data_IF_212294591889
#
_entry.id   IF_212294591889
#
_cell.length_a   1.000
_cell.length_b   1.000
_cell.length_c   1.000
_cell.angle_alpha   90.00
_cell.angle_beta   90.00
_cell.angle_gamma   90.00
#
_symmetry.space_group_name_H-M   'P 1'
#
loop_
_entity.id
_entity.type
_entity.pdbx_description
1 polymer ?
#
# COMPACT_ATOMS: atom_id res chain seq x y z
N UNK A 1 -3.28 -34.64 34.30
CA UNK A 1 -3.93 -33.86 33.60
C UNK A 1 -5.17 -34.58 32.61
N UNK A 2 -6.04 -34.33 32.24
CA UNK A 2 -7.20 -34.54 31.82
C UNK A 2 -6.86 -34.16 30.29
N UNK A 3 -6.84 -35.28 29.38
CA UNK A 3 -6.80 -35.07 27.77
C UNK A 3 -8.17 -34.10 28.02
N UNK A 4 -8.23 -33.27 26.93
CA UNK A 4 -9.43 -32.61 26.42
C UNK A 4 -10.20 -33.84 25.34
N UNK A 5 -11.31 -33.75 25.89
CA UNK A 5 -12.27 -34.77 24.76
C UNK A 5 -12.41 -34.41 23.58
N UNK A 6 -12.49 -34.64 22.27
CA UNK A 6 -12.96 -34.44 20.74
C UNK A 6 -14.00 -33.22 21.06
N UNK A 7 -13.94 -32.12 20.57
CA UNK A 7 -14.67 -31.27 20.66
C UNK A 7 -15.14 -30.78 19.15
N UNK A 8 -16.42 -30.36 18.97
CA UNK A 8 -16.59 -30.19 17.44
C UNK A 8 -16.76 -28.94 17.23
N UNK A 9 -16.02 -28.12 17.00
CA UNK A 9 -15.80 -26.53 17.39
C UNK A 9 -17.18 -26.04 16.06
N UNK A 10 -17.67 -25.42 15.92
CA UNK A 10 -18.74 -24.27 15.29
C UNK A 10 -17.88 -23.51 14.77
N UNK A 11 -17.69 -23.08 13.95
CA UNK A 11 -17.08 -21.84 12.61
C UNK A 11 -17.91 -20.63 13.39
N UNK A 12 -16.71 -19.74 13.82
CA UNK A 12 -17.53 -18.46 14.05
C UNK A 12 -17.22 -17.33 13.13
N UNK A 13 -16.62 -17.77 11.85
CA UNK A 13 -16.51 -16.64 11.11
C UNK A 13 -16.38 -17.63 9.41
N UNK A 14 -17.08 -16.96 8.48
CA UNK A 14 -17.04 -17.50 7.29
C UNK A 14 -16.61 -15.94 5.99
N UNK A 15 -16.24 -16.52 4.78
CA UNK A 15 -15.64 -15.82 3.85
C UNK A 15 -16.80 -16.29 2.71
N UNK A 16 -17.68 -15.37 2.29
CA UNK A 16 -18.81 -15.41 1.21
C UNK A 16 -18.35 -15.07 -0.12
N UNK A 17 -17.92 -15.37 -1.34
CA UNK A 17 -17.28 -14.85 -2.52
C UNK A 17 -18.73 -14.83 -3.59
N UNK A 18 -18.75 -13.80 -4.20
CA UNK A 18 -19.78 -13.37 -4.81
C UNK A 18 -20.16 -14.36 -5.75
N UNK A 19 -19.53 -15.95 -6.60
CA UNK A 19 -20.30 -16.52 -6.93
C UNK A 19 -20.86 -17.45 -6.02
N UNK A 20 -21.11 -17.26 -4.56
CA UNK A 20 -21.76 -18.28 -3.11
C UNK A 20 -20.87 -19.27 -2.40
N UNK A 21 -19.79 -19.28 -2.84
CA UNK A 21 -19.23 -20.22 -2.39
C UNK A 21 -19.14 -19.94 -1.01
N UNK A 22 -18.96 -20.53 0.21
CA UNK A 22 -18.96 -20.06 1.33
C UNK A 22 -17.70 -20.99 2.30
N UNK A 23 -16.60 -20.09 2.98
CA UNK A 23 -15.19 -20.45 3.30
C UNK A 23 -15.34 -20.30 4.89
N UNK A 24 -15.53 -21.40 5.92
CA UNK A 24 -15.88 -21.49 7.08
C UNK A 24 -14.33 -21.78 7.75
N UNK A 25 -14.46 -20.76 9.12
CA UNK A 25 -13.03 -21.22 10.27
C UNK A 25 -13.71 -20.58 11.45
N UNK A 26 -12.61 -19.98 12.04
CA UNK A 26 -12.72 -19.13 13.69
C UNK A 26 -12.13 -18.15 12.82
N UNK A 27 -13.54 -17.16 13.76
CA UNK A 27 -13.50 -15.79 13.61
C UNK A 27 -12.44 -15.15 14.79
N UNK A 28 -11.58 -13.94 14.18
CA UNK A 28 -10.64 -13.37 15.01
C UNK A 28 -11.35 -11.58 15.03
N UNK A 29 -10.65 -11.06 15.29
CA UNK A 29 -10.52 -9.54 15.58
C UNK A 29 -12.25 -8.90 15.90
N UNK A 30 -12.34 -8.03 15.15
CA UNK A 30 -13.77 -7.49 15.22
C UNK A 30 -15.11 -8.55 14.66
N UNK A 31 -16.08 -8.16 15.37
CA UNK A 31 -17.31 -8.95 15.05
C UNK A 31 -18.23 -8.18 13.88
N UNK A 32 -18.99 -8.60 13.30
CA UNK A 32 -19.58 -8.03 12.18
C UNK A 32 -19.63 -8.54 11.10
N UNK A 33 -19.83 -7.75 9.97
CA UNK A 33 -19.61 -8.16 8.04
C UNK A 33 -19.17 -7.17 7.49
N UNK A 34 -18.37 -7.28 6.70
CA UNK A 34 -18.35 -6.19 5.55
C UNK A 34 -17.46 -6.67 4.11
N UNK A 35 -17.93 -6.01 3.06
CA UNK A 35 -17.50 -5.82 1.84
C UNK A 35 -16.44 -5.53 1.06
N UNK A 36 -16.14 -6.53 0.71
CA UNK A 36 -14.61 -5.80 -0.04
C UNK A 36 -14.05 -6.83 -1.23
N UNK A 37 -12.75 -6.80 -1.70
CA UNK A 37 -12.11 -7.77 -2.57
C UNK A 37 -10.62 -8.45 -1.76
N UNK A 38 -10.96 -9.61 -2.15
CA UNK A 38 -10.04 -10.46 -1.47
C UNK A 38 -8.76 -10.37 -2.60
N UNK A 39 -7.81 -9.90 -1.93
CA UNK A 39 -6.19 -9.99 -2.13
C UNK A 39 -5.47 -11.08 -1.57
N UNK A 40 -4.53 -12.10 -2.26
CA UNK A 40 -3.49 -12.14 -1.22
C UNK A 40 -2.06 -11.68 -1.12
N UNK A 41 -1.23 -11.76 0.00
CA UNK A 41 0.18 -11.26 0.12
C UNK A 41 0.90 -12.31 0.24
N UNK A 42 2.25 -12.48 -0.40
CA UNK A 42 3.22 -13.10 -0.43
C UNK A 42 3.91 -13.32 0.72
N UNK A 43 4.15 -12.10 1.37
CA UNK A 43 5.18 -10.99 2.29
C UNK A 43 5.39 -12.48 3.37
N UNK A 44 6.02 -12.78 3.87
CA UNK A 44 6.23 -13.92 5.35
C UNK A 44 6.34 -13.21 6.42
N UNK A 45 6.59 -11.87 6.14
CA UNK A 45 6.83 -11.15 7.46
C UNK A 45 6.05 -9.41 7.52
N UNK A 46 5.44 -8.71 8.59
CA UNK A 46 5.55 -7.33 8.47
C UNK A 46 3.62 -7.80 8.07
N UNK A 47 3.18 -8.39 8.42
CA UNK A 47 1.55 -8.29 8.60
C UNK A 47 1.07 -7.27 9.03
N UNK A 48 1.55 -6.49 10.42
CA UNK A 48 1.00 -5.62 10.78
C UNK A 48 1.03 -3.83 9.51
N UNK A 49 2.35 -4.02 9.38
CA UNK A 49 2.81 -2.82 8.02
C UNK A 49 1.35 -3.12 6.62
N UNK A 50 1.53 -3.90 6.50
CA UNK A 50 0.46 -4.58 5.64
C UNK A 50 -1.02 -4.15 5.92
N UNK A 51 -1.69 -4.78 7.22
CA UNK A 51 -2.65 -4.20 7.63
C UNK A 51 -2.50 -2.66 7.28
N UNK A 52 -1.58 -2.43 7.50
CA UNK A 52 -2.12 -0.63 7.96
C UNK A 52 -2.10 0.28 6.90
N UNK A 53 -1.43 -0.46 5.47
CA UNK A 53 -1.15 0.12 4.69
C UNK A 53 -2.82 0.60 3.86
N UNK A 54 -2.56 2.35 3.82
CA UNK A 54 -3.95 2.36 3.09
C UNK A 54 -4.25 1.93 1.48
N UNK A 55 -3.64 1.46 0.87
CA UNK A 55 -3.97 0.70 -0.38
C UNK A 55 -4.40 -0.29 -0.33
N UNK A 56 -4.60 -0.88 0.82
CA UNK A 56 -5.58 -2.23 1.21
C UNK A 56 -6.83 -1.32 1.53
N UNK A 57 -7.32 -0.28 1.30
CA UNK A 57 -8.62 0.29 2.04
C UNK A 57 -9.56 -0.31 0.66
N UNK A 58 -11.04 -0.97 1.84
CA UNK A 58 -11.70 -1.94 0.82
C UNK A 58 -11.26 -3.21 0.33
N UNK A 59 -10.21 -3.73 1.04
CA UNK A 59 -9.26 -5.31 0.50
C UNK A 59 -9.52 -6.18 2.06
N UNK A 60 -10.04 -7.42 1.85
CA UNK A 60 -9.66 -8.58 2.48
C UNK A 60 -8.04 -9.52 2.05
N UNK A 61 -6.72 -8.65 2.82
CA UNK A 61 -5.65 -9.26 2.50
C UNK A 61 -5.63 -11.15 3.09
N UNK A 62 -5.39 -11.78 2.24
CA UNK A 62 -5.18 -13.43 2.60
C UNK A 62 -3.85 -13.68 2.22
N UNK A 63 -3.43 -14.05 4.25
CA UNK A 63 -1.65 -14.39 4.41
C UNK A 63 -1.52 -15.50 3.63
N UNK A 64 -0.69 -15.58 2.53
CA UNK A 64 0.22 -17.54 2.38
C UNK A 64 0.83 -17.66 3.48
N UNK A 65 1.90 -17.19 3.97
CA UNK A 65 2.38 -17.40 4.85
C UNK A 65 1.21 -17.70 6.44
N UNK A 66 1.72 -19.23 6.76
CA UNK A 66 0.76 -19.66 7.52
C UNK A 66 0.35 -19.18 9.14
N UNK A 67 1.40 -18.82 9.23
CA UNK A 67 1.81 -18.26 11.02
C UNK A 67 1.66 -16.49 10.90
N UNK A 68 0.60 -16.31 10.85
CA UNK A 68 0.45 -14.86 11.19
C UNK A 68 0.28 -14.36 13.14
N UNK A 69 0.84 -13.35 13.39
CA UNK A 69 0.85 -12.50 14.88
C UNK A 69 1.95 -13.19 15.78
N UNK A 70 2.69 -13.89 15.40
CA UNK A 70 3.88 -14.28 15.79
C UNK A 70 4.68 -13.21 17.09
N UNK A 71 4.68 -12.25 16.51
CA UNK A 71 5.43 -10.83 16.96
C UNK A 71 4.81 -10.01 17.66
N UNK A 72 3.45 -10.29 18.01
CA UNK A 72 2.18 -9.67 18.42
C UNK A 72 2.18 -8.30 17.63
N UNK A 73 1.53 -7.15 18.01
CA UNK A 73 1.79 -5.66 17.30
C UNK A 73 2.21 -5.07 18.22
N UNK A 74 2.68 -3.87 17.46
CA UNK A 74 3.29 -2.69 18.47
C UNK A 74 2.89 -1.42 17.90
N UNK A 75 3.12 -0.12 18.38
CA UNK A 75 2.71 1.40 18.18
C UNK A 75 3.80 1.72 16.73
N UNK A 76 4.69 1.17 16.40
CA UNK A 76 5.77 1.53 15.82
C UNK A 76 5.54 0.89 13.97
N UNK A 77 5.18 -0.05 14.27
CA UNK A 77 4.74 -0.87 12.55
C UNK A 77 3.43 0.11 12.08
N UNK A 78 3.61 0.73 12.03
CA UNK A 78 1.91 1.23 11.48
C UNK A 78 2.23 2.08 10.34
N UNK A 79 1.27 2.30 8.92
CA UNK A 79 2.21 2.79 7.96
C UNK A 79 1.15 3.79 7.46
N UNK A 80 -0.06 3.85 8.27
CA UNK A 80 -1.26 4.83 7.94
C UNK A 80 -0.97 6.08 8.40
N UNK A 81 -1.18 7.35 7.39
CA UNK A 81 -1.35 8.59 7.99
C UNK A 81 -1.94 9.32 9.24
N UNK A 82 -3.10 8.51 9.78
CA UNK A 82 -4.14 9.02 10.43
C UNK A 82 -4.48 7.33 11.46
N UNK A 83 -4.03 6.80 12.17
CA UNK A 83 -4.00 5.88 12.75
C UNK A 83 -5.91 5.84 13.59
N UNK A 84 -6.18 7.16 13.95
CA UNK A 84 -7.63 6.85 14.20
C UNK A 84 -8.73 6.74 12.97
N UNK A 85 -8.21 7.21 12.11
CA UNK A 85 -9.34 6.58 11.04
C UNK A 85 -8.71 5.39 10.73
N UNK A 86 -8.11 4.14 11.06
CA UNK A 86 -7.46 2.98 10.84
C UNK A 86 -8.13 2.74 9.38
N UNK A 87 -6.99 3.51 8.24
CA UNK A 87 -6.93 2.94 7.03
C UNK A 87 -6.22 2.56 6.81
N UNK A 88 -6.63 1.43 5.89
CA UNK A 88 -6.46 0.03 5.84
C UNK A 88 -6.88 -0.94 5.30
N UNK A 89 -6.37 -2.30 5.31
CA UNK A 89 -7.39 -3.24 5.13
C UNK A 89 -8.42 -3.97 5.88
N UNK A 90 -9.40 -4.00 5.78
CA UNK A 90 -10.97 -4.22 6.18
C UNK A 90 -11.37 -5.58 6.89
N UNK A 91 -10.42 -6.77 6.07
CA UNK A 91 -10.17 -7.83 6.79
C UNK A 91 -9.21 -8.73 6.55
N UNK A 92 -8.70 -10.14 6.91
CA UNK A 92 -7.75 -10.40 6.98
C UNK A 92 -7.69 -11.97 7.24
N UNK A 93 -7.37 -13.01 6.00
CA UNK A 93 -7.72 -14.35 6.31
C UNK A 93 -6.33 -14.60 6.63
N UNK A 94 -5.78 -16.32 7.87
CA UNK A 94 -4.99 -16.89 8.28
C UNK A 94 -5.21 -18.08 8.03
N UNK A 95 -4.06 -19.10 7.73
CA UNK A 95 -4.01 -20.63 8.05
C UNK A 95 -4.38 -21.09 9.13
N UNK A 96 -3.42 -20.76 10.24
CA UNK A 96 -3.05 -21.20 11.54
C UNK A 96 -3.86 -19.68 12.41
N UNK A 97 -4.35 -20.88 13.55
CA UNK A 97 -4.36 -19.36 15.15
C UNK A 97 -3.74 -18.62 15.07
N UNK A 98 -3.97 -17.08 15.73
CA UNK A 98 -2.96 -16.20 16.22
C UNK A 98 -2.53 -17.14 17.45
N UNK A 99 -1.01 -17.28 17.93
CA UNK A 99 -0.19 -17.56 19.23
C UNK A 99 0.00 -16.69 19.73
N UNK A 100 0.12 -17.21 20.95
CA UNK A 100 0.86 -15.93 21.91
C UNK A 100 2.48 -15.17 21.21
N UNK A 101 2.52 -14.03 21.51
CA UNK A 101 3.56 -13.73 20.50
C UNK A 101 4.88 -13.69 21.68
N UNK A 102 5.56 -13.69 20.43
CA UNK A 102 7.46 -13.44 21.16
C UNK A 102 8.06 -12.94 20.79
N UNK A 103 8.07 -11.58 20.95
CA UNK A 103 9.06 -10.16 20.60
C UNK A 103 9.00 -9.50 21.78
N UNK A 104 10.47 -8.77 21.79
CA UNK A 104 10.47 -8.12 22.44
C UNK A 104 9.97 -6.37 22.38
N UNK A 105 9.56 -6.08 21.24
CA UNK A 105 8.72 -5.00 20.63
C UNK A 105 7.12 -5.35 20.66
N UNK A 106 6.77 -6.62 20.85
CA UNK A 106 5.25 -7.05 20.86
C UNK A 106 4.64 -5.95 22.15
N UNK A 107 3.50 -5.84 22.31
CA UNK A 107 2.93 -4.79 23.35
C UNK A 107 1.23 -4.83 23.42
N UNK A 108 1.33 -5.53 22.39
CA UNK A 108 -0.05 -6.23 22.24
C UNK A 108 -0.36 -7.60 22.00
N UNK A 109 -1.43 -8.40 21.82
CA UNK A 109 -1.66 -9.28 21.24
C UNK A 109 -2.30 -9.22 19.85
N UNK A 110 -2.40 -9.66 18.60
CA UNK A 110 -2.80 -9.41 17.34
C UNK A 110 -4.15 -9.40 17.59
N UNK A 111 -4.68 -10.66 17.65
CA UNK A 111 -6.41 -10.45 18.09
C UNK A 111 -6.75 -9.41 18.45
N UNK A 112 -6.44 -8.90 19.55
CA UNK A 112 -7.20 -7.80 20.49
C UNK A 112 -6.86 -6.45 19.53
N UNK A 113 -5.80 -6.59 18.96
CA UNK A 113 -5.36 -5.23 18.04
C UNK A 113 -6.17 -5.10 17.08
N UNK A 114 -6.44 -6.41 16.51
CA UNK A 114 -7.29 -6.36 15.21
C UNK A 114 -8.61 -5.63 15.78
N UNK A 115 -9.42 -6.36 17.02
CA UNK A 115 -10.56 -5.85 17.68
C UNK A 115 -10.65 -4.01 17.28
N UNK A 116 -9.54 -3.89 18.07
CA UNK A 116 -9.13 -2.36 18.47
C UNK A 116 -8.92 -1.31 16.96
N UNK A 117 -9.03 -1.61 15.86
CA UNK A 117 -9.08 -1.40 14.55
C UNK A 117 -10.09 -2.17 14.11
N UNK A 118 -10.96 -2.61 14.56
CA UNK A 118 -12.42 -2.99 13.89
C UNK A 118 -12.05 -3.39 12.40
N UNK A 119 -11.01 -4.30 12.40
CA UNK A 119 -10.56 -5.34 11.86
C UNK A 119 -10.94 -6.56 11.55
N UNK A 120 -12.14 -7.33 10.27
CA UNK A 120 -12.69 -8.75 10.91
C UNK A 120 -11.96 -9.36 9.87
N UNK A 121 -11.52 -10.70 10.66
CA UNK A 121 -10.41 -11.65 10.75
C UNK A 121 -11.25 -13.25 10.85
N UNK A 122 -10.35 -13.94 9.76
CA UNK A 122 -11.33 -15.32 9.41
C UNK A 122 -9.80 -16.58 9.70
N UNK A 123 -9.87 -17.25 10.39
CA UNK A 123 -8.60 -17.96 10.72
C UNK A 123 -8.76 -19.22 10.31
N UNK A 124 -8.11 -20.66 10.47
CA UNK A 124 -8.36 -21.90 10.49
C UNK A 124 -8.48 -22.70 8.95
N UNK A 125 -8.66 -21.77 8.09
CA UNK A 125 -8.49 -21.94 6.83
C UNK A 125 -8.21 -22.59 5.86
N UNK A 126 -7.92 -23.47 4.01
CA UNK A 126 -6.83 -23.12 3.77
C UNK A 126 -6.45 -22.02 2.59
N UNK A 127 -5.31 -21.49 3.44
CA UNK A 127 -5.16 -20.20 2.61
C UNK A 127 -4.28 -20.59 1.47
N UNK A 128 -3.63 -21.63 1.13
CA UNK A 128 -2.85 -22.39 -0.20
C UNK A 128 -4.33 -22.64 -1.21
N UNK A 129 -5.32 -22.85 -0.93
CA UNK A 129 -6.45 -23.16 -1.92
C UNK A 129 -7.08 -21.69 -1.95
N UNK A 130 -7.40 -20.97 -1.40
CA UNK A 130 -7.55 -19.48 -1.65
C UNK A 130 -7.20 -19.30 -2.64
N UNK A 131 -5.50 -18.94 -2.08
CA UNK A 131 -4.22 -18.35 -3.22
C UNK A 131 -4.52 -18.83 -4.64
N UNK A 132 -4.93 -19.93 -4.45
CA UNK A 132 -4.91 -20.62 -5.71
C UNK A 132 -6.02 -20.50 -6.51
N UNK A 133 -6.68 -20.37 -5.83
CA UNK A 133 -8.15 -20.04 -6.76
C UNK A 133 -8.30 -18.78 -7.16
N UNK A 134 -7.47 -17.46 -6.40
CA UNK A 134 -7.31 -16.24 -6.73
C UNK A 134 -6.43 -16.44 -8.23
N UNK A 135 -5.63 -16.96 -8.04
CA UNK A 135 -4.88 -17.07 -9.22
C UNK A 135 -5.65 -17.55 -10.48
N UNK A 136 -6.68 -18.20 -10.52
CA UNK A 136 -7.07 -18.86 -11.28
C UNK A 136 -8.29 -17.65 -12.27
N UNK A 137 -8.95 -17.60 -10.89
CA UNK A 137 -10.47 -17.17 -11.33
C UNK A 137 -10.25 -15.60 -11.10
N UNK A 138 -8.99 -14.38 -10.59
CA UNK A 138 -8.46 -13.40 -10.14
C UNK A 138 -9.09 -13.40 -8.82
N UNK A 139 -9.21 -11.43 -8.43
CA UNK A 139 -9.51 -11.29 -6.78
C UNK A 139 -10.79 -11.33 -7.21
N UNK A 140 -11.79 -12.10 -6.12
CA UNK A 140 -13.02 -11.70 -6.55
C UNK A 140 -13.61 -11.17 -4.61
N UNK A 141 -14.96 -10.53 -5.36
CA UNK A 141 -15.35 -9.54 -4.67
C UNK A 141 -16.27 -10.41 -3.43
N UNK A 142 -16.28 -10.55 -2.04
CA UNK A 142 -16.68 -11.28 -1.14
C UNK A 142 -17.03 -10.77 0.00
N UNK A 143 -17.89 -10.91 1.03
CA UNK A 143 -18.10 -10.69 2.60
C UNK A 143 -17.54 -11.46 3.60
N UNK A 144 -16.48 -10.63 4.49
CA UNK A 144 -16.07 -12.13 5.83
C UNK A 144 -16.95 -10.93 6.54
N UNK A 145 -17.14 -12.17 7.74
CA UNK A 145 -18.28 -12.62 9.08
C UNK A 145 -17.39 -13.03 9.92
N UNK A 146 -18.16 -12.40 11.41
CA UNK A 146 -17.30 -12.85 12.45
C UNK A 146 -18.24 -12.94 13.38
N UNK A 147 -19.20 -14.37 13.47
CA UNK A 147 -20.10 -14.06 14.78
C UNK A 147 -19.94 -14.99 15.37
N UNK A 148 -19.49 -14.57 16.78
CA UNK A 148 -19.33 -15.47 17.69
C UNK A 148 -20.23 -16.85 18.13
N UNK A 149 -21.69 -16.23 18.11
CA UNK A 149 -22.47 -17.42 18.57
C UNK A 149 -22.46 -18.60 17.15
N UNK A 150 -21.94 -18.08 15.66
CA UNK A 150 -21.38 -19.21 14.76
C UNK A 150 -23.00 -19.05 13.66
N UNK A 151 -24.29 -18.13 13.95
CA UNK A 151 -25.01 -18.45 13.58
C UNK A 151 -25.31 -17.29 12.44
N UNK A 152 -24.80 -18.19 11.14
CA UNK A 152 -24.89 -17.00 9.94
C UNK A 152 -26.19 -17.46 9.39
N UNK A 153 -26.50 -15.87 8.69
CA UNK A 153 -27.72 -15.58 7.69
C UNK A 153 -26.85 -15.77 6.08
N UNK A 154 -26.70 -16.84 5.68
CA UNK A 154 -25.67 -17.25 4.54
C UNK A 154 -26.72 -16.54 3.39
N UNK A 155 -27.99 -16.60 3.33
CA UNK A 155 -28.27 -16.17 2.18
C UNK A 155 -28.71 -14.30 2.10
N UNK A 156 -28.47 -13.89 3.13
CA UNK A 156 -27.82 -12.41 2.81
C UNK A 156 -26.75 -12.06 2.94
N UNK A 157 -25.75 -12.78 3.45
CA UNK A 157 -23.89 -12.93 2.88
C UNK A 157 -23.85 -12.81 1.68
N UNK A 158 -24.61 -13.95 0.40
CA UNK A 158 -24.51 -13.93 -0.32
C UNK A 158 -24.99 -13.11 -1.34
N UNK A 159 -26.30 -12.35 -0.81
CA UNK A 159 -26.74 -11.70 -1.58
C UNK A 159 -25.99 -10.18 -1.44
N UNK A 160 -25.61 -10.08 -0.12
CA UNK A 160 -24.08 -8.58 -0.10
C UNK A 160 -23.35 -8.97 -1.04
N UNK A 161 -22.39 -10.36 -0.97
CA UNK A 161 -21.39 -10.68 -1.33
C UNK A 161 -21.39 -10.31 -3.24
N UNK A 162 -22.45 -10.55 -3.58
CA UNK A 162 -23.04 -10.27 -5.09
C UNK A 162 -23.32 -9.03 -5.61
N UNK A 163 -23.79 -8.20 -4.45
CA UNK A 163 -24.21 -6.42 -4.97
C UNK A 163 -22.92 -5.87 -4.87
N UNK A 164 -21.98 -6.09 -4.56
CA UNK A 164 -20.72 -5.31 -4.78
C UNK A 164 -20.00 -5.06 -6.10
N UNK A 165 -19.78 -3.78 -6.02
CA UNK A 165 -19.55 -3.63 -7.63
C UNK A 165 -18.00 -3.54 -7.99
N UNK A 166 -17.09 -3.95 -6.68
CA UNK A 166 -15.85 -4.38 -6.64
C UNK A 166 -14.85 -2.71 -6.72
N UNK A 167 -13.93 -3.02 -7.03
CA UNK A 167 -12.94 -1.72 -6.68
C UNK A 167 -12.90 -0.95 -8.47
N UNK A 168 -13.06 -1.44 -9.57
CA UNK A 168 -13.65 0.03 -10.52
C UNK A 168 -14.52 0.65 -10.63
N UNK A 169 -13.90 2.09 -10.59
CA UNK A 169 -14.09 2.92 -10.79
C UNK A 169 -14.89 3.54 -9.66
N UNK A 170 -13.97 2.84 -8.17
CA UNK A 170 -14.38 3.28 -7.16
C UNK A 170 -13.02 4.82 -7.14
N UNK A 171 -13.23 5.63 -6.66
CA UNK A 171 -12.33 6.68 -6.00
C UNK A 171 -12.08 6.57 -4.28
N UNK A 172 -11.15 5.71 -3.96
CA UNK A 172 -10.67 5.79 -2.24
C UNK A 172 -9.99 6.13 -1.96
N UNK A 173 -9.22 7.16 -3.04
CA UNK A 173 -7.92 8.02 -2.19
C UNK A 173 -8.78 9.13 -1.85
N UNK A 174 -9.55 9.71 -2.27
CA UNK A 174 -10.85 10.78 -1.25
C UNK A 174 -11.05 10.06 -0.23
N UNK A 175 -11.03 8.47 0.41
CA UNK A 175 -11.54 8.27 1.44
C UNK A 175 -9.85 8.24 2.42
N UNK A 176 -9.18 7.82 1.69
CA UNK A 176 -7.92 7.46 2.06
C UNK A 176 -6.34 8.81 2.40
N UNK A 177 -7.21 10.12 2.15
CA UNK A 177 -6.29 11.40 1.82
C UNK A 177 -6.41 12.12 3.54
N UNK A 178 -5.23 12.58 4.05
CA UNK A 178 -5.86 13.68 5.08
C UNK A 178 -6.75 14.59 4.91
N UNK A 179 -7.63 14.93 5.78
CA UNK A 179 -8.04 16.10 5.81
C UNK A 179 -7.99 17.46 5.54
N UNK A 180 -6.69 18.49 5.92
CA UNK A 180 -5.99 19.20 6.12
C UNK A 180 -4.35 18.69 5.76
N UNK A 181 -4.15 19.78 5.51
CA UNK A 181 -2.40 19.65 5.00
C UNK A 181 -1.66 19.68 6.06
N UNK A 182 -0.87 19.20 6.74
CA UNK A 182 0.22 19.05 7.65
C UNK A 182 1.74 18.51 7.37
N UNK A 183 2.69 18.71 8.17
CA UNK A 183 3.73 19.25 8.79
C UNK A 183 4.29 17.64 9.09
N UNK A 184 5.29 16.80 8.29
CA UNK A 184 5.81 15.53 8.48
C UNK A 184 7.40 15.66 8.98
N UNK A 185 7.80 15.15 10.18
CA UNK A 185 9.18 15.65 10.86
C UNK A 185 9.70 14.34 10.86
N UNK A 186 9.10 13.15 11.46
CA UNK A 186 9.63 12.07 11.62
C UNK A 186 10.47 10.98 10.57
N UNK A 187 11.25 10.40 11.40
CA UNK A 187 12.49 10.64 10.83
C UNK A 187 12.61 8.82 10.54
N UNK A 188 13.45 8.02 9.43
CA UNK A 188 13.41 6.67 9.46
C UNK A 188 14.00 5.43 11.15
N UNK A 189 12.83 4.95 11.37
CA UNK A 189 13.29 4.07 12.15
C UNK A 189 14.68 3.46 13.01
N UNK A 190 15.73 3.71 14.20
CA UNK A 190 16.72 3.25 14.27
C UNK A 190 16.50 1.81 15.25
N UNK A 191 17.09 0.79 14.79
CA UNK A 191 17.43 -0.67 16.23
C UNK A 191 17.58 -0.04 17.39
N UNK A 192 17.25 -0.22 18.63
CA UNK A 192 16.96 0.52 20.01
C UNK A 192 16.96 1.66 20.29
N UNK A 193 16.70 2.96 19.11
CA UNK A 193 16.76 4.43 19.27
C UNK A 193 15.31 4.57 19.07
N UNK A 194 14.11 3.92 17.87
CA UNK A 194 13.44 4.23 17.50
C UNK A 194 13.21 5.43 16.47
N UNK A 195 11.79 6.31 16.78
CA UNK A 195 11.78 6.85 15.83
C UNK A 195 12.60 8.62 16.57
N UNK A 196 13.32 8.90 15.42
CA UNK A 196 13.57 10.62 15.55
C UNK A 196 12.90 11.51 15.11
N UNK A 197 13.09 13.18 14.95
CA UNK A 197 12.48 13.87 14.93
C UNK A 197 13.31 14.94 14.07
N UNK A 198 13.22 15.22 12.56
CA UNK A 198 13.68 16.27 11.75
C UNK A 198 13.86 17.78 12.26
N UNK A 199 14.87 18.29 13.35
CA UNK A 199 15.17 19.33 13.60
C UNK A 199 15.36 20.34 12.60
N UNK A 200 14.05 21.92 12.95
CA UNK A 200 14.00 22.83 11.74
C UNK A 200 15.19 22.73 10.98
N UNK A 201 16.85 23.29 11.70
CA UNK A 201 17.84 23.75 11.63
C UNK A 201 18.36 22.34 10.82
N UNK A 202 18.20 21.46 10.22
CA UNK A 202 18.60 20.15 9.75
C UNK A 202 17.76 19.96 8.51
N UNK A 203 16.63 21.06 7.76
CA UNK A 203 15.79 21.16 6.63
C UNK A 203 16.40 21.82 5.38
N UNK A 204 16.97 21.38 4.82
CA UNK A 204 17.70 21.57 3.58
C UNK A 204 16.42 22.07 2.41
N UNK A 205 16.08 20.71 2.20
CA UNK A 205 14.61 20.49 0.91
C UNK A 205 13.51 20.95 1.26
N UNK A 206 12.62 21.03 0.68
CA UNK A 206 10.85 21.59 0.72
C UNK A 206 10.28 20.67 -0.30
N UNK A 207 9.78 19.30 0.20
CA UNK A 207 9.10 18.39 -0.65
C UNK A 207 7.73 18.53 -0.17
N UNK A 208 6.32 19.13 -1.10
CA UNK A 208 5.20 19.14 -1.01
C UNK A 208 4.43 17.19 -1.81
N UNK A 209 4.12 16.34 -0.79
CA UNK A 209 3.73 15.09 -0.61
C UNK A 209 2.35 15.86 -1.01
N UNK A 210 1.12 15.20 -1.88
CA UNK A 210 0.22 14.72 -2.49
C UNK A 210 -0.21 13.55 -2.08
N UNK A 211 -0.96 13.39 -0.82
CA UNK A 211 -1.43 12.12 -0.39
C UNK A 211 -2.68 11.80 -1.05
N UNK A 212 -2.33 10.47 -1.70
CA UNK A 212 -3.87 9.83 -1.90
C UNK A 212 -3.76 8.25 -1.25
N UNK A 213 -3.57 8.60 0.06
CA UNK A 213 -3.13 7.21 0.95
C UNK A 213 -1.68 6.98 1.70
N UNK A 214 -0.93 8.00 1.67
CA UNK A 214 0.77 7.82 1.66
C UNK A 214 0.69 6.75 3.11
N UNK A 215 2.02 6.11 2.60
CA UNK A 215 2.46 5.28 3.69
C UNK A 215 3.51 6.62 4.79
N UNK A 216 3.51 5.81 5.86
CA UNK A 216 4.22 6.88 6.88
C UNK A 216 5.92 7.03 6.41
N UNK A 217 6.52 5.28 6.02
CA UNK A 217 7.66 5.26 5.98
C UNK A 217 8.44 5.78 4.66
N UNK A 218 7.52 6.52 3.35
CA UNK A 218 7.21 7.49 2.09
C UNK A 218 7.82 8.67 2.65
N UNK A 219 7.64 9.43 3.97
CA UNK A 219 7.83 9.92 4.50
C UNK A 219 8.63 10.26 5.30
N UNK A 220 9.01 8.75 5.87
CA UNK A 220 10.54 8.88 6.96
C UNK A 220 11.43 8.77 5.91
N UNK A 221 11.75 8.62 5.05
CA UNK A 221 12.79 8.17 4.02
C UNK A 221 13.10 9.94 3.20
N UNK A 222 12.16 10.88 3.24
CA UNK A 222 12.41 11.80 2.96
C UNK A 222 13.01 12.89 3.85
N UNK A 223 12.56 12.59 5.42
CA UNK A 223 12.74 13.55 6.49
C UNK A 223 14.78 13.15 6.48
N UNK A 224 14.63 11.58 6.34
CA UNK A 224 16.40 11.03 6.51
C UNK A 224 16.85 11.51 5.70
N UNK A 225 16.61 12.23 4.57
CA UNK A 225 17.13 12.88 3.56
C UNK A 225 17.65 14.48 3.85
N UNK A 226 17.08 14.64 4.85
CA UNK A 226 16.61 16.17 5.35
C UNK A 226 15.77 17.02 4.66
N UNK A 227 14.88 16.57 3.97
CA UNK A 227 13.33 17.07 3.15
C UNK A 227 13.00 17.68 4.55
N UNK A 228 12.19 18.93 4.38
CA UNK A 228 11.18 19.27 5.09
C UNK A 228 10.01 19.03 4.49
N UNK A 229 8.60 17.90 4.69
CA UNK A 229 7.67 17.18 3.95
C UNK A 229 6.39 18.22 4.50
N UNK A 230 6.04 18.64 3.32
CA UNK A 230 4.44 18.83 3.45
C UNK A 230 3.66 18.10 2.96
N UNK A 231 2.47 17.63 3.48
CA UNK A 231 1.65 16.33 3.34
C UNK A 231 -0.02 17.42 3.00
N UNK A 232 -0.44 16.84 1.37
CA UNK A 232 -1.92 17.91 1.25
C UNK A 232 -2.70 16.82 1.09
N UNK A 233 -3.58 17.38 1.23
CA UNK A 233 -4.68 16.55 0.49
C UNK A 233 -5.26 16.17 -0.78
N UNK A 234 -5.39 14.82 -1.46
CA UNK A 234 -5.86 14.64 -2.81
C UNK A 234 -6.00 15.49 -3.84
N UNK A 235 -7.18 16.69 -3.33
CA UNK A 235 -7.93 17.33 -4.14
C UNK A 235 -6.93 18.54 -3.62
N UNK A 236 -5.82 18.80 -3.32
CA UNK A 236 -5.30 19.85 -3.85
C UNK A 236 -4.36 20.78 -4.45
N UNK A 237 -5.12 21.67 -4.65
CA UNK A 237 -4.71 22.59 -6.29
C UNK A 237 -3.67 22.97 -6.76
N UNK A 238 -2.96 23.05 -8.38
CA UNK A 238 -1.69 23.01 -8.32
C UNK A 238 -1.08 24.23 -8.01
N UNK A 239 -1.73 25.23 -8.18
CA UNK A 239 -1.78 26.81 -7.57
C UNK A 239 -1.34 26.78 -6.08
N UNK A 240 -2.35 26.05 -5.26
CA UNK A 240 -1.84 25.88 -3.86
C UNK A 240 -0.54 25.41 -3.23
N UNK A 241 -0.58 24.14 -4.26
CA UNK A 241 1.37 23.16 -4.00
C UNK A 241 2.30 24.30 -4.71
N UNK A 242 2.15 25.16 -5.51
CA UNK A 242 3.27 26.16 -6.08
C UNK A 242 3.38 27.19 -5.08
N UNK A 243 2.21 27.78 -4.12
CA UNK A 243 2.60 28.71 -3.32
C UNK A 243 3.11 28.61 -2.28
N UNK A 244 3.06 26.95 -1.68
CA UNK A 244 3.85 26.50 -1.14
C UNK A 244 5.37 26.87 -1.16
N UNK A 245 6.12 27.19 -2.41
CA UNK A 245 7.36 27.08 -2.83
C UNK A 245 8.61 25.54 -2.86
N UNK A 246 7.82 24.58 -3.20
CA UNK A 246 8.70 23.55 -3.56
C UNK A 246 9.49 23.07 -4.20
N UNK A 247 10.83 22.47 -3.81
CA UNK A 247 11.66 22.07 -4.41
C UNK A 247 11.49 20.90 -5.14
N UNK A 248 10.43 19.99 -4.84
CA UNK A 248 10.03 19.41 -5.57
C UNK A 248 8.62 18.63 -4.99
N UNK A 249 8.38 17.92 -5.84
CA UNK A 249 6.84 17.15 -5.78
C UNK A 249 6.82 15.96 -5.83
N UNK A 250 5.98 15.29 -4.72
CA UNK A 250 5.63 13.77 -4.72
C UNK A 250 4.39 13.35 -5.09
N UNK A 251 4.39 12.29 -5.15
CA UNK A 251 2.97 11.77 -5.75
C UNK A 251 2.72 10.12 -5.19
N UNK A 252 1.97 10.23 -3.72
CA UNK A 252 2.06 8.95 -2.70
C UNK A 252 1.47 7.86 -3.37
N UNK A 253 1.75 6.80 -3.19
CA UNK A 253 0.37 5.38 -3.03
C UNK A 253 -0.69 5.72 -2.68
N UNK A 254 -1.75 4.83 -2.90
CA UNK A 254 -3.28 4.88 -2.65
C UNK A 254 -3.90 3.72 -2.65
N UNK A 255 -5.24 3.37 -2.45
CA UNK A 255 -5.96 2.59 -3.20
C UNK A 255 -6.78 3.06 -3.83
N UNK A 256 -7.83 2.18 -4.97
CA UNK A 256 -8.48 2.20 -5.78
C UNK A 256 -8.34 2.97 -6.90
N UNK A 257 -9.06 2.59 -8.20
CA UNK A 257 -9.06 2.77 -9.46
C UNK A 257 -8.35 4.05 -9.94
N UNK A 258 -7.18 3.90 -10.44
CA UNK A 258 -6.52 5.46 -11.08
C UNK A 258 -7.56 6.23 -11.73
N UNK A 259 -7.89 5.85 -12.62
CA UNK A 259 -8.97 6.57 -13.76
C UNK A 259 -9.99 7.11 -12.88
N UNK A 260 -10.59 6.54 -11.91
CA UNK A 260 -11.21 7.86 -11.14
C UNK A 260 -10.55 8.96 -10.27
N UNK A 261 -9.44 8.59 -9.47
CA UNK A 261 -8.48 9.50 -9.05
C UNK A 261 -7.95 10.32 -9.72
N UNK A 262 -7.81 10.03 -10.96
CA UNK A 262 -7.41 11.00 -12.49
C UNK A 262 -8.22 11.71 -12.75
N UNK A 263 -9.75 11.98 -12.24
CA UNK A 263 -10.61 13.14 -13.04
C UNK A 263 -10.15 14.68 -12.29
N UNK A 264 -9.46 14.64 -11.28
CA UNK A 264 -8.91 15.83 -10.35
C UNK A 264 -7.61 15.56 -10.33
N UNK A 265 -6.80 14.41 -9.95
CA UNK A 265 -5.16 14.88 -10.23
C UNK A 265 -4.37 14.83 -11.10
N UNK A 266 -4.90 14.03 -12.72
CA UNK A 266 -4.32 14.46 -13.92
C UNK A 266 -4.07 16.20 -14.36
N UNK A 267 -4.97 16.83 -14.16
CA UNK A 267 -5.09 18.05 -14.12
C UNK A 267 -4.18 19.20 -13.20
N UNK A 268 -3.97 18.47 -12.17
CA UNK A 268 -3.04 19.05 -11.19
C UNK A 268 -1.73 18.74 -11.48
N UNK A 269 -1.49 17.47 -12.17
CA UNK A 269 0.05 16.75 -12.18
C UNK A 269 0.43 17.12 -13.47
N UNK A 270 0.14 17.50 -14.70
CA UNK A 270 0.05 18.39 -15.69
C UNK A 270 0.67 19.69 -15.41
N UNK A 271 -0.05 20.62 -14.73
CA UNK A 271 0.21 21.86 -14.14
C UNK A 271 1.84 21.93 -13.27
N UNK A 272 1.70 20.85 -12.37
CA UNK A 272 3.09 20.61 -11.91
C UNK A 272 4.31 20.42 -12.57
N UNK A 273 4.12 19.67 -13.61
CA UNK A 273 5.57 19.13 -14.94
C UNK A 273 5.42 20.13 -15.41
N UNK A 274 4.72 21.37 -15.78
CA UNK A 274 4.59 22.09 -16.97
C UNK A 274 5.43 23.55 -15.90
N UNK A 275 5.28 23.33 -14.37
CA UNK A 275 6.21 24.20 -13.45
C UNK A 275 7.91 24.39 -13.71
N UNK A 276 8.14 23.18 -13.73
CA UNK A 276 9.86 22.61 -13.95
C UNK A 276 10.08 21.69 -13.07
N UNK A 277 9.17 21.40 -11.97
CA UNK A 277 9.72 20.87 -10.48
C UNK A 277 10.23 19.47 -10.70
N UNK A 278 10.97 19.27 -9.54
CA UNK A 278 11.23 17.57 -9.85
C UNK A 278 9.90 17.25 -9.45
N UNK A 279 9.25 15.56 -10.28
CA UNK A 279 8.46 14.83 -9.87
C UNK A 279 8.75 13.49 -9.56
N UNK A 280 8.40 13.02 -8.34
CA UNK A 280 8.27 11.75 -8.13
C UNK A 280 6.97 11.04 -7.61
N UNK A 281 6.66 9.76 -8.19
CA UNK A 281 5.63 9.08 -7.87
C UNK A 281 5.63 7.54 -7.48
N UNK A 282 4.74 6.73 -6.84
CA UNK A 282 4.82 5.85 -6.28
C UNK A 282 3.56 5.23 -6.22
N UNK A 283 3.60 3.59 -6.95
CA UNK A 283 2.52 2.99 -7.34
C UNK A 283 1.02 3.58 -7.49
N UNK A 284 -0.06 4.54 -6.86
CA UNK A 284 -0.65 5.07 -7.31
C UNK A 284 -0.29 6.52 -8.24
N UNK A 285 0.63 7.29 -7.42
CA UNK A 285 1.30 8.06 -8.08
C UNK A 285 1.98 8.09 -9.28
N UNK A 286 2.41 6.99 -9.16
CA UNK A 286 3.21 6.24 -10.95
C UNK A 286 2.06 6.15 -11.79
N UNK A 287 1.10 5.68 -11.30
CA UNK A 287 -0.32 5.46 -12.02
C UNK A 287 -1.20 6.78 -13.23
N UNK A 288 -1.06 7.88 -11.68
CA UNK A 288 -1.64 9.10 -11.95
C UNK A 288 -0.27 10.06 -12.76
N UNK A 289 0.69 9.87 -12.79
CA UNK A 289 1.42 10.25 -13.68
C UNK A 289 1.72 9.42 -15.40
N UNK A 290 1.21 8.45 -15.38
CA UNK A 290 1.46 8.04 -16.22
C UNK A 290 -0.18 8.27 -17.29
N UNK A 291 -1.13 8.07 -16.68
CA UNK A 291 -2.20 9.68 -17.24
C UNK A 291 -2.08 10.65 -17.39
N UNK A 292 -1.50 11.27 -16.67
CA UNK A 292 -1.27 12.44 -16.94
C UNK A 292 -0.34 12.78 -18.14
N UNK A 293 0.78 11.81 -18.36
CA UNK A 293 1.54 11.94 -19.36
C UNK A 293 0.97 11.17 -20.62
N UNK A 294 0.02 10.55 -20.89
CA UNK A 294 -0.75 10.05 -21.86
C UNK A 294 -1.24 9.18 -21.93
N UNK A 295 -0.57 7.94 -21.07
CA UNK A 295 -0.94 6.58 -21.20
C UNK A 295 -2.30 5.98 -20.82
N UNK A 296 -2.07 4.28 -20.27
CA UNK A 296 -3.40 3.99 -20.24
C UNK A 296 -3.39 3.39 -18.78
N UNK A 297 -3.69 3.02 -17.74
CA UNK A 297 -4.09 2.06 -16.80
C UNK A 297 -5.02 0.90 -17.17
N UNK A 298 -4.44 -0.68 -16.39
CA UNK A 298 -5.28 -1.55 -16.96
C UNK A 298 -5.31 -2.33 -15.45
N UNK A 299 -6.61 -3.11 -15.02
CA UNK A 299 -7.24 -4.03 -13.81
C UNK A 299 -6.34 -5.23 -13.78
N UNK A 300 -5.14 -5.59 -12.95
CA UNK A 300 -5.09 -6.87 -13.21
C UNK A 300 -5.67 -8.19 -12.58
N UNK A 301 -5.66 -9.03 -13.46
CA UNK A 301 -6.36 -10.26 -13.24
C UNK A 301 -6.13 -10.44 -11.46
N UNK A 302 -4.94 -10.87 -10.38
CA UNK A 302 -4.87 -10.96 -9.41
C UNK A 302 -3.69 -9.74 -8.98
N UNK A 303 -3.33 -8.73 -9.33
CA UNK A 303 -2.02 -7.77 -9.15
C UNK A 303 -1.18 -8.17 -8.62
N UNK A 304 -0.06 -7.43 -8.01
CA UNK A 304 0.99 -7.90 -7.16
C UNK A 304 0.80 -7.50 -5.35
N UNK A 305 0.82 -8.12 -4.59
CA UNK A 305 0.85 -8.29 -3.43
C UNK A 305 2.24 -8.95 -2.57
N UNK A 306 3.43 -8.22 -2.54
CA UNK A 306 4.30 -9.37 -2.17
C UNK A 306 5.34 -8.63 -1.52
N UNK A 307 6.50 -9.11 -0.83
CA UNK A 307 8.04 -8.47 -0.58
C UNK A 307 9.06 -9.58 -0.98
N UNK A 308 8.77 -10.07 -2.98
CA UNK A 308 10.10 -10.95 -3.20
C UNK A 308 9.39 -10.92 -4.53
N UNK A 309 9.46 -9.46 -5.16
CA UNK A 309 8.83 -9.67 -6.45
C UNK A 309 10.06 -9.18 -7.43
N UNK A 310 10.94 -9.85 -8.39
CA UNK A 310 12.25 -9.38 -8.96
C UNK A 310 11.71 -8.34 -9.74
N UNK A 311 12.22 -7.08 -9.96
CA UNK A 311 12.10 -6.01 -10.84
C UNK A 311 13.64 -5.49 -11.88
N UNK A 312 13.16 -5.26 -12.74
CA UNK A 312 14.55 -4.58 -13.73
C UNK A 312 14.58 -3.15 -14.16
N UNK A 313 15.54 -3.01 -13.53
CA UNK A 313 15.93 -1.43 -13.66
C UNK A 313 16.66 -1.46 -15.45
N UNK A 314 16.31 -0.65 -16.35
CA UNK A 314 17.03 -0.52 -17.64
C UNK A 314 17.70 0.22 -17.28
N UNK A 315 17.91 1.52 -16.24
CA UNK A 315 18.70 2.41 -16.65
C UNK A 315 19.99 2.24 -15.68
N UNK A 316 20.18 1.18 -15.08
CA UNK A 316 21.04 0.71 -14.25
C UNK A 316 21.56 -1.05 -15.19
N UNK A 317 20.39 -1.75 -15.33
CA UNK A 317 20.70 -2.91 -15.78
C UNK A 317 20.59 -3.77 -14.50
N UNK A 318 20.44 -3.49 -13.20
CA UNK A 318 20.46 -4.05 -12.12
C UNK A 318 19.02 -4.75 -12.03
N UNK A 319 18.92 -6.03 -11.17
CA UNK A 319 17.50 -6.69 -10.83
C UNK A 319 17.28 -6.16 -9.35
N UNK A 320 15.98 -5.96 -8.25
CA UNK A 320 16.01 -5.62 -7.38
C UNK A 320 15.32 -6.72 -6.88
N UNK A 321 14.64 -6.88 -5.51
CA UNK A 321 13.72 -7.39 -5.10
C UNK A 321 13.35 -6.49 -4.60
N UNK A 322 11.61 -6.25 -4.59
CA UNK A 322 10.83 -4.89 -4.08
C UNK A 322 9.72 -5.93 -3.54
N UNK A 323 9.05 -4.50 -2.75
CA UNK A 323 7.71 -4.73 -2.33
C UNK A 323 6.78 -3.99 -3.17
N UNK A 324 5.33 -4.87 -3.32
CA UNK A 324 4.47 -4.65 -4.46
C UNK A 324 3.23 -4.44 -3.71
N UNK A 325 2.13 -3.57 -3.91
CA UNK A 325 1.09 -4.01 -3.37
C UNK A 325 0.15 -2.83 -4.33
N UNK A 326 -0.64 -3.63 -5.41
CA UNK A 326 -1.44 -2.84 -6.57
C UNK A 326 -2.28 -4.05 -6.88
N UNK A 327 -3.28 -3.49 -7.59
CA UNK A 327 -4.16 -4.38 -8.10
C UNK A 327 -4.49 -3.41 -9.91
N UNK A 328 -3.42 -2.50 -9.94
CA UNK A 328 -3.38 -1.96 -11.57
C UNK A 328 -2.42 -2.23 -11.99
N UNK A 329 -2.04 -1.53 -13.29
CA UNK A 329 -0.63 -1.83 -13.65
C UNK A 329 -1.05 -0.59 -15.25
N UNK A 330 -0.05 0.48 -15.34
CA UNK A 330 0.28 1.21 -16.84
C UNK A 330 0.40 0.42 -17.94
N UNK A 331 0.02 0.47 -18.58
CA UNK A 331 0.25 -0.48 -19.92
C UNK A 331 1.02 -0.04 -20.62
N UNK A 332 2.04 -0.61 -20.94
CA UNK A 332 3.20 -0.22 -21.63
C UNK A 332 3.14 0.11 -23.03
N UNK A 333 2.14 -0.39 -23.61
CA UNK A 333 2.11 -0.29 -25.24
C UNK A 333 1.05 1.01 -25.63
N UNK A 334 1.07 1.78 -24.36
CA UNK A 334 -0.06 2.66 -24.19
C UNK A 334 0.77 3.84 -24.19
N UNK A 335 2.14 3.68 -23.74
CA UNK A 335 3.18 5.46 -23.32
C UNK A 335 3.42 5.58 -25.21
N UNK A 336 3.10 7.56 -24.45
CA UNK A 336 3.30 8.02 -25.68
C UNK A 336 5.01 8.63 -26.20
N UNK A 337 5.07 9.55 -26.92
CA UNK A 337 6.80 9.57 -27.43
C UNK A 337 7.33 10.14 -26.14
N UNK A 338 7.89 10.19 -25.62
CA UNK A 338 9.19 11.03 -25.25
C UNK A 338 8.72 10.51 -23.23
N UNK A 339 8.17 9.28 -23.30
CA UNK A 339 7.84 8.37 -22.19
C UNK A 339 8.54 7.36 -22.09
N UNK A 340 9.49 6.75 -21.08
CA UNK A 340 10.74 5.88 -21.18
C UNK A 340 10.18 4.29 -20.43
N UNK A 341 9.73 3.62 -20.35
CA UNK A 341 9.57 2.35 -19.36
C UNK A 341 11.13 2.29 -18.57
N UNK A 342 11.43 2.47 -17.60
CA UNK A 342 13.00 2.36 -16.87
C UNK A 342 12.85 0.87 -15.99
N UNK A 343 11.87 0.73 -15.76
CA UNK A 343 11.72 -0.85 -14.57
C UNK A 343 10.30 -1.66 -15.03
N UNK A 344 10.62 -3.02 -15.24
CA UNK A 344 10.01 -3.74 -15.53
C UNK A 344 9.51 -5.26 -14.76
N UNK A 345 8.75 -5.39 -14.19
CA UNK A 345 8.87 -7.07 -13.81
C UNK A 345 9.15 -8.17 -14.24
N UNK A 346 10.07 -9.29 -13.85
CA UNK A 346 10.68 -9.94 -13.95
C UNK A 346 9.49 -11.36 -14.13
N UNK A 347 8.59 -10.83 -13.17
CA UNK A 347 7.31 -12.24 -12.86
C UNK A 347 6.75 -12.22 -14.57
N UNK A 348 5.79 -10.96 -14.85
CA UNK A 348 5.15 -10.94 -15.87
C UNK A 348 5.11 -10.05 -17.00
N UNK A 349 6.52 -9.50 -16.93
CA UNK A 349 6.51 -8.19 -17.61
C UNK A 349 5.88 -6.78 -17.73
N UNK A 350 5.18 -6.69 -16.63
CA UNK A 350 4.13 -5.44 -16.70
C UNK A 350 5.39 -4.40 -15.86
N UNK A 351 4.86 -3.11 -16.47
CA UNK A 351 5.45 -1.60 -16.56
C UNK A 351 5.38 -1.90 -14.56
N UNK A 352 6.75 -1.42 -14.65
CA UNK A 352 7.33 -1.43 -12.92
C UNK A 352 8.02 0.37 -12.87
N UNK A 353 7.90 1.04 -13.92
CA UNK A 353 8.50 2.47 -14.06
C UNK A 353 8.79 3.27 -15.46
N UNK A 354 8.55 4.19 -15.01
CA UNK A 354 8.49 5.68 -16.44
C UNK A 354 9.60 6.70 -15.95
N UNK A 355 9.92 7.36 -16.65
CA UNK A 355 10.54 8.52 -16.86
C UNK A 355 9.90 9.79 -18.13
N UNK A 356 9.96 10.94 -17.86
CA UNK A 356 9.67 11.67 -18.94
C UNK A 356 11.25 12.43 -19.92
N UNK A 357 11.30 12.28 -21.26
CA UNK A 357 12.71 12.95 -21.29
C UNK A 357 12.54 14.23 -21.38
N UNK A 358 13.72 14.89 -20.88
CA UNK A 358 14.58 16.72 -20.95
C UNK A 358 13.65 16.84 -19.98
N UNK A 359 12.79 16.56 -18.82
CA UNK A 359 12.15 16.86 -17.61
C UNK A 359 12.86 15.97 -16.10
N UNK A 360 12.60 16.88 -14.92
CA UNK A 360 13.04 16.08 -14.17
C UNK A 360 11.97 15.01 -13.53
N UNK A 361 11.37 14.07 -13.69
CA UNK A 361 10.31 13.32 -13.68
C UNK A 361 10.44 12.26 -13.87
N UNK A 362 10.09 11.21 -12.85
CA UNK A 362 9.79 9.97 -12.80
C UNK A 362 9.51 9.17 -11.94
N UNK A 363 8.73 7.55 -12.09
CA UNK A 363 7.77 7.22 -10.99
C UNK A 363 8.00 5.70 -11.05
N UNK A 364 7.78 5.12 -9.94
CA UNK A 364 7.84 3.58 -10.30
C UNK A 364 6.32 3.00 -9.70
N UNK A 365 6.13 1.86 -9.61
CA UNK A 365 4.49 1.14 -9.72
C UNK A 365 5.16 0.17 -8.15
N UNK A 366 6.14 -0.16 -7.78
CA UNK A 366 6.31 -0.88 -6.69
C UNK A 366 6.69 0.08 -5.51
N UNK A 367 6.74 -0.16 -4.28
CA UNK A 367 7.12 0.47 -2.95
C UNK A 367 8.69 0.50 -2.74
N UNK A 368 9.38 1.49 -3.11
CA UNK A 368 10.89 2.00 -2.73
C UNK A 368 10.96 2.15 -1.31
N UNK A 369 10.23 2.09 -0.43
CA UNK A 369 9.91 2.26 0.97
C UNK A 369 10.15 1.19 1.74
N UNK A 370 9.47 0.17 1.09
CA UNK A 370 9.52 -1.41 1.39
C UNK A 370 8.31 -0.81 2.92
N UNK A 371 8.34 -1.47 3.92
CA UNK A 371 7.46 -1.30 5.29
C UNK A 371 6.11 -1.76 4.99
N UNK A 372 6.40 -3.42 4.52
CA UNK A 372 7.37 -4.56 5.11
C UNK A 372 8.03 -4.43 3.35
N UNK A 373 9.24 -5.28 3.72
CA UNK A 373 10.03 -6.01 2.65
C UNK A 373 11.46 -5.55 2.28
N UNK A 374 12.20 -5.63 1.24
CA UNK A 374 13.63 -5.51 0.89
C UNK A 374 13.80 -3.49 0.89
N UNK A 375 14.51 -3.52 0.74
CA UNK A 375 15.11 -2.02 0.97
C UNK A 375 16.29 -1.86 -0.81
N UNK A 376 16.49 -2.50 -1.46
CA UNK A 376 17.18 -2.54 -2.47
C UNK A 376 16.80 -0.91 -3.25
N UNK A 377 15.68 -0.72 -3.07
CA UNK A 377 15.09 0.29 -4.36
C UNK A 377 15.25 1.91 -3.09
N UNK A 378 15.63 1.87 -2.00
CA UNK A 378 16.00 3.07 -1.18
C UNK A 378 16.77 3.96 -1.89
N UNK A 379 17.04 4.07 -3.01
CA UNK A 379 18.18 4.84 -3.78
C UNK A 379 17.30 5.84 -4.88
N UNK A 380 15.83 5.29 -5.12
CA UNK A 380 15.00 6.23 -5.92
C UNK A 380 14.72 7.24 -4.98
N UNK A 381 14.56 7.57 -3.44
CA UNK A 381 14.48 8.65 -2.79
C UNK A 381 15.49 9.46 -3.31
N UNK A 382 16.78 9.16 -2.82
CA UNK A 382 18.29 9.61 -3.10
C UNK A 382 18.55 10.41 -4.86
N UNK A 383 17.66 9.53 -5.62
CA UNK A 383 17.41 9.95 -6.89
C UNK A 383 16.92 11.22 -7.51
N UNK A 384 15.75 11.37 -6.47
CA UNK A 384 14.69 12.32 -6.55
C UNK A 384 15.10 12.95 -5.94
N UNK A 385 16.19 13.80 -5.09
CA UNK A 385 17.28 14.40 -3.88
C UNK A 385 17.84 14.92 -4.94
N UNK A 386 17.95 14.19 -6.16
CA UNK A 386 19.80 14.05 -7.33
C UNK A 386 19.25 15.44 -8.02
N UNK A 387 17.81 15.32 -8.17
CA UNK A 387 17.09 16.14 -9.59
C UNK A 387 16.50 17.36 -8.61
N UNK A 388 16.74 17.60 -7.05
CA UNK A 388 16.54 19.02 -6.50
C UNK A 388 17.76 19.61 -6.46
N UNK A 389 19.39 18.52 -6.05
CA UNK A 389 20.43 19.23 -6.08
C UNK A 389 20.93 19.64 -7.57
N UNK A 390 20.87 19.20 -8.24
CA UNK A 390 21.08 19.51 -9.62
C UNK A 390 20.47 20.90 -9.99
N UNK A 391 19.11 21.23 -9.70
CA UNK A 391 18.31 22.27 -10.05
C UNK A 391 19.07 23.74 -9.10
N UNK A 392 19.61 22.83 -7.98
CA UNK A 392 19.82 23.93 -7.15
C UNK A 392 21.41 24.13 -7.46
N UNK A 393 22.25 23.75 -8.15
CA UNK A 393 24.05 23.42 -8.21
C UNK A 393 24.87 22.76 -7.26
N UNK A 394 24.28 21.78 -6.21
CA UNK A 394 24.59 21.42 -5.41
C UNK A 394 25.42 19.80 -5.80
N UNK A 395 26.52 19.37 -5.12
CA UNK A 395 26.80 18.28 -5.75
C UNK A 395 25.85 16.89 -5.57
N UNK A 396 25.82 16.16 -6.57
CA UNK A 396 25.19 14.78 -6.11
C UNK A 396 25.47 13.96 -5.00
N UNK A 397 24.43 13.19 -4.68
CA UNK A 397 24.15 12.30 -3.56
C UNK A 397 24.73 11.21 -4.16
N UNK A 398 25.43 10.26 -3.62
CA UNK A 398 25.60 8.89 -4.16
C UNK A 398 24.23 7.94 -4.02
N UNK A 399 23.72 7.45 -5.25
CA UNK A 399 22.30 7.15 -5.16
C UNK A 399 22.08 5.31 -4.44
N UNK A 400 23.13 4.64 -4.62
CA UNK A 400 23.49 3.19 -4.37
C UNK A 400 24.80 3.18 -3.20
N UNK A 401 24.62 2.88 -1.99
CA UNK A 401 26.16 2.77 -1.43
C UNK A 401 26.60 1.19 -1.51
#
# INVERSE_FOLDING_TARGET
>A
MMTTPWTNEKPTAVLVLADGTAIFGKGIGATGDVQAEVCFNTALTGYQEILTDPSYLGQIVTFTFPHIGNIGANGEDIEDLTPAARRGAVGTIFKAEITNPSNYRSRENLDAWLKSRGIIGLSGIDTRALTAWIREHGAPNAVIAHEPSGNFDLEALKAKAKAWGGLEGLDLAVEATSGQSSKWDEKPWVWNEGYETLAEADQKYHVVCIDYGVKRNILRLFTGLSCKVTVVPAKTSAEDILALSPDGVFLSNGPGDPAATGEYAVPVIRALIDSGLPVFGICLGHQMLALALGGKTVKMHQGHHGANHPVKDYTTGKVEIVSMNHGFAVDSASLPEGVTETHVSLFDGSNCGISLAGKPVFSVQHHPEASPGPQDSHYLFRRFINLVREKKGEALLEERA
#
